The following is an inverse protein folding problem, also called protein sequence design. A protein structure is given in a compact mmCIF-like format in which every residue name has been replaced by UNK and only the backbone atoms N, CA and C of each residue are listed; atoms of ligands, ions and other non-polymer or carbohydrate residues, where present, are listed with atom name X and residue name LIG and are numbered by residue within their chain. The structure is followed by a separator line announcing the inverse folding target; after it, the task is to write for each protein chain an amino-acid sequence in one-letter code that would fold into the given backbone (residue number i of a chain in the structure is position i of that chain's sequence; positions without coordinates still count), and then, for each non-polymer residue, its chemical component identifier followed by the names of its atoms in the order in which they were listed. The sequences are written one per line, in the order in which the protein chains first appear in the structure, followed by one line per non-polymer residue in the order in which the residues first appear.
data_IF_791520605769
#
_entry.id   IF_791520605769
#
_cell.length_a   1.000
_cell.length_b   1.000
_cell.length_c   1.000
_cell.angle_alpha   90.00
_cell.angle_beta   90.00
_cell.angle_gamma   90.00
#
_symmetry.space_group_name_H-M   'P 1'
#
loop_
_entity.id
_entity.type
_entity.pdbx_description
1 polymer ?
#
# COMPACT_ATOMS: atom_id res chain seq x y z
N UNK A 1 -31.70 -3.75 35.26
CA UNK A 1 -30.34 -3.95 35.16
C UNK A 1 -29.41 -3.76 34.24
N UNK A 2 -28.31 -2.84 34.41
CA UNK A 2 -27.45 -2.03 33.42
C UNK A 2 -25.91 -2.64 33.53
N UNK A 3 -26.33 -3.03 31.72
CA UNK A 3 -25.02 -4.50 31.45
C UNK A 3 -23.59 -3.33 31.40
N UNK A 4 -22.50 -3.74 31.56
CA UNK A 4 -21.36 -3.32 31.44
C UNK A 4 -21.25 -2.51 30.09
N UNK A 5 -21.58 -3.24 28.81
CA UNK A 5 -22.15 -3.16 27.69
C UNK A 5 -22.72 -1.37 27.30
N UNK A 6 -23.69 -1.49 28.56
CA UNK A 6 -24.50 0.10 27.93
C UNK A 6 -23.67 1.20 28.74
N UNK A 7 -22.94 0.55 29.70
CA UNK A 7 -22.14 2.08 30.02
C UNK A 7 -20.61 2.24 29.25
N UNK A 8 -20.35 0.97 28.80
CA UNK A 8 -19.14 1.55 27.39
C UNK A 8 -19.51 2.42 26.16
N UNK A 9 -20.79 2.29 26.02
CA UNK A 9 -22.01 3.16 24.84
C UNK A 9 -21.93 4.32 25.42
N UNK A 10 -22.52 4.76 26.99
CA UNK A 10 -22.33 5.64 27.37
C UNK A 10 -21.32 6.60 27.49
N UNK A 11 -19.97 6.13 27.97
CA UNK A 11 -18.57 6.65 28.22
C UNK A 11 -18.20 7.03 26.94
N UNK A 12 -19.04 6.24 25.90
CA UNK A 12 -18.12 6.45 23.84
C UNK A 12 -16.92 6.18 24.36
N UNK A 13 -16.35 4.86 24.53
CA UNK A 13 -15.22 4.27 24.84
C UNK A 13 -14.51 3.51 23.72
N UNK A 14 -13.70 3.60 23.14
CA UNK A 14 -12.78 3.25 22.05
C UNK A 14 -12.93 1.93 22.11
N UNK A 15 -13.13 0.80 20.86
CA UNK A 15 -12.84 -0.24 21.36
C UNK A 15 -11.72 -0.82 20.50
N UNK A 16 -11.08 -1.85 21.04
CA UNK A 16 -9.45 -2.70 19.98
C UNK A 16 -9.82 -3.69 18.91
N UNK A 17 -9.71 -2.74 17.81
CA UNK A 17 -9.91 -3.12 16.17
C UNK A 17 -9.06 -4.69 16.14
N UNK A 18 -8.27 -4.41 16.49
CA UNK A 18 -6.86 -5.83 16.22
C UNK A 18 -7.15 -7.31 17.41
N UNK A 19 -8.14 -7.01 18.35
CA UNK A 19 -7.86 -7.77 19.56
C UNK A 19 -9.27 -8.33 19.65
N UNK A 20 -10.18 -8.62 18.27
CA UNK A 20 -11.45 -9.20 18.88
C UNK A 20 -12.35 -8.41 19.50
N UNK A 21 -12.07 -6.63 19.89
CA UNK A 21 -12.92 -5.83 20.55
C UNK A 21 -12.67 -6.16 22.10
N UNK A 22 -11.48 -6.96 22.51
CA UNK A 22 -11.61 -7.37 24.04
C UNK A 22 -11.47 -6.15 24.99
N UNK A 23 -10.12 -4.87 24.38
CA UNK A 23 -10.06 -4.15 25.27
C UNK A 23 -10.73 -2.34 24.98
N UNK A 24 -10.40 -1.74 26.41
CA UNK A 24 -11.59 -0.04 25.83
C UNK A 24 -10.89 0.96 26.31
N UNK A 25 -10.92 1.84 25.78
CA UNK A 25 -10.10 2.72 26.34
C UNK A 25 -11.24 3.97 26.23
N UNK A 26 -10.84 5.05 26.93
CA UNK A 26 -12.30 6.03 27.44
C UNK A 26 -11.05 7.07 26.70
N UNK A 27 -12.20 8.09 25.93
CA UNK A 27 -11.98 8.90 24.64
C UNK A 27 -10.81 10.10 25.03
N UNK A 28 -10.86 10.36 26.44
CA UNK A 28 -9.74 11.28 26.70
C UNK A 28 -7.66 10.83 26.76
N UNK A 29 -7.75 9.46 26.35
CA UNK A 29 -6.74 8.60 26.87
C UNK A 29 -6.08 8.47 25.84
N UNK A 30 -6.73 8.05 24.30
CA UNK A 30 -5.39 7.93 22.50
C UNK A 30 -5.50 8.94 22.43
N UNK A 31 -3.87 9.05 21.77
CA UNK A 31 -3.15 9.79 21.41
C UNK A 31 -3.29 9.34 19.57
N UNK A 32 -4.56 9.58 19.22
CA UNK A 32 -4.37 9.59 17.73
C UNK A 32 -3.58 9.86 16.55
N UNK A 33 -3.06 9.01 15.75
CA UNK A 33 -2.44 9.58 14.68
C UNK A 33 -3.22 9.92 13.47
N UNK A 34 -2.13 10.72 12.53
CA UNK A 34 -3.09 11.31 11.12
C UNK A 34 -3.52 10.41 10.45
N UNK A 35 -3.82 8.96 10.60
CA UNK A 35 -4.86 7.87 10.14
C UNK A 35 -6.41 7.69 11.26
N UNK A 36 -6.17 8.48 12.69
CA UNK A 36 -6.59 8.37 13.55
C UNK A 36 -6.89 6.85 14.03
N UNK A 37 -5.05 5.82 14.21
CA UNK A 37 -5.15 5.16 14.39
C UNK A 37 -4.36 5.73 15.64
N UNK A 38 -4.70 4.88 17.24
CA UNK A 38 -3.53 4.62 18.07
C UNK A 38 -3.40 3.55 18.48
N UNK A 39 -2.24 3.08 19.46
CA UNK A 39 -1.56 1.82 19.41
C UNK A 39 -1.11 1.60 20.93
N UNK A 40 -1.39 0.80 21.95
CA UNK A 40 -1.10 1.01 23.09
C UNK A 40 -0.38 -0.48 23.13
N UNK A 41 0.86 -0.69 23.14
CA UNK A 41 1.87 -1.91 23.13
C UNK A 41 1.28 -2.88 21.62
N UNK A 42 0.90 -3.76 22.08
CA UNK A 42 -0.29 -4.25 20.59
C UNK A 42 -1.48 -4.46 20.29
N UNK A 43 -2.13 -3.39 21.29
CA UNK A 43 -3.71 -3.49 21.14
C UNK A 43 -3.59 -1.61 20.12
N UNK A 44 -4.29 -1.98 18.76
CA UNK A 44 -4.59 -1.12 18.33
C UNK A 44 -5.71 -0.75 18.38
N UNK A 45 -6.51 0.78 18.34
CA UNK A 45 -7.91 1.30 18.51
C UNK A 45 -7.50 2.50 17.04
N UNK A 46 -8.70 2.74 16.82
CA UNK A 46 -9.03 3.22 15.42
C UNK A 46 -10.35 4.46 15.72
N UNK A 47 -10.62 5.82 15.63
CA UNK A 47 -11.71 6.54 16.10
C UNK A 47 -12.88 6.19 15.05
N UNK A 48 -12.54 5.28 13.63
CA UNK A 48 -13.37 4.80 12.98
C UNK A 48 -14.56 3.62 13.34
N UNK A 49 -14.08 2.83 14.51
CA UNK A 49 -14.96 2.11 15.05
C UNK A 49 -13.88 0.70 15.10
N UNK A 50 -13.90 -0.46 14.64
CA UNK A 50 -14.05 -1.79 14.52
C UNK A 50 -13.03 -1.66 13.07
N UNK A 51 -12.55 -2.92 13.44
CA UNK A 51 -11.50 -3.52 12.27
C UNK A 51 -11.63 -3.25 10.70
N UNK A 52 -13.20 -3.82 10.18
CA UNK A 52 -14.05 -3.59 9.57
C UNK A 52 -14.35 -1.87 9.54
N UNK A 53 -14.66 -1.52 9.72
CA UNK A 53 -15.11 -0.17 9.71
C UNK A 53 -13.88 0.98 9.45
N UNK A 54 -12.93 0.36 10.25
CA UNK A 54 -11.94 1.05 9.89
C UNK A 54 -11.35 1.27 8.29
N UNK A 55 -11.06 -0.33 7.76
CA UNK A 55 -10.83 -0.54 6.54
C UNK A 55 -11.61 0.29 5.57
N UNK A 56 -13.17 0.21 5.79
CA UNK A 56 -13.85 0.88 4.73
C UNK A 56 -13.92 2.86 4.64
N UNK A 57 -13.17 2.91 6.03
CA UNK A 57 -12.97 4.43 6.12
C UNK A 57 -11.80 4.30 4.93
N UNK A 58 -10.45 3.53 5.45
CA UNK A 58 -9.31 3.81 4.47
C UNK A 58 -9.58 3.98 2.66
N UNK A 59 -10.18 3.12 2.02
CA UNK A 59 -10.61 2.71 1.52
C UNK A 59 -11.57 3.87 0.89
N UNK A 60 -12.48 4.23 1.37
CA UNK A 60 -13.47 4.96 1.19
C UNK A 60 -13.09 6.64 0.92
N UNK A 61 -11.83 7.07 1.37
CA UNK A 61 -10.79 7.98 1.60
C UNK A 61 -9.85 7.74 0.70
N UNK A 62 -9.50 6.76 0.13
CA UNK A 62 -8.11 6.86 -0.52
C UNK A 62 -8.58 7.16 -2.17
N UNK A 63 -7.72 8.14 -2.74
CA UNK A 63 -8.01 8.40 -4.23
C UNK A 63 -7.92 7.97 -5.03
N UNK A 64 -7.22 6.41 -4.84
CA UNK A 64 -7.12 5.19 -6.65
C UNK A 64 -7.42 3.72 -5.44
N UNK A 65 -8.32 3.81 -4.32
CA UNK A 65 -8.37 2.50 -3.94
C UNK A 65 -7.22 1.77 -2.94
N UNK A 66 -6.76 0.80 -2.54
CA UNK A 66 -5.35 0.49 -1.64
C UNK A 66 -5.43 -1.15 -1.98
N UNK A 67 -4.54 -1.45 -2.02
CA UNK A 67 -4.29 -2.82 -2.21
C UNK A 67 -3.92 -3.56 -0.95
N UNK A 68 -4.31 -4.90 -0.58
CA UNK A 68 -3.92 -5.27 0.92
C UNK A 68 -2.84 -5.38 1.44
N UNK A 69 -2.10 -4.76 1.15
CA UNK A 69 -0.83 -4.51 1.16
C UNK A 69 -0.45 -3.04 1.90
N UNK A 70 -1.32 -1.92 1.29
CA UNK A 70 -1.48 -0.52 1.29
C UNK A 70 -2.23 -0.54 2.56
N UNK A 71 -2.81 -1.47 2.98
CA UNK A 71 -4.42 -1.70 3.93
C UNK A 71 -3.15 -2.10 5.33
N UNK A 72 -2.66 -3.08 4.99
CA UNK A 72 -2.04 -3.86 5.95
C UNK A 72 -0.72 -2.85 6.54
N UNK A 73 -0.47 -2.50 6.18
CA UNK A 73 0.76 -1.38 6.18
C UNK A 73 0.16 0.33 7.17
N UNK A 74 -0.88 0.35 6.77
CA UNK A 74 -1.80 1.44 7.47
C UNK A 74 -1.92 0.46 8.87
N UNK A 75 -2.73 0.23 8.69
CA UNK A 75 -3.15 -0.40 9.80
C UNK A 75 -1.93 -1.48 10.97
N UNK A 76 -0.67 -1.93 10.27
CA UNK A 76 0.74 -2.04 11.14
C UNK A 76 0.47 -3.94 10.99
N UNK A 77 -0.41 -4.48 10.57
CA UNK A 77 -0.83 -6.18 10.14
C UNK A 77 -1.31 -6.79 8.91
N UNK A 78 -0.81 -7.70 8.70
CA UNK A 78 -1.65 -8.37 7.45
C UNK A 78 -2.96 -8.15 7.39
N UNK A 79 -4.11 -8.32 6.68
CA UNK A 79 -5.62 -8.46 6.66
C UNK A 79 -5.92 -9.02 5.65
N UNK A 80 -4.97 -9.49 4.35
CA UNK A 80 -5.73 -10.58 3.31
C UNK A 80 -6.55 -11.58 3.87
N UNK A 81 -6.85 -12.14 5.01
CA UNK A 81 -7.81 -13.04 5.14
C UNK A 81 -9.16 -12.26 5.33
N UNK A 82 -9.14 -10.72 5.47
CA UNK A 82 -10.32 -10.56 5.85
C UNK A 82 -10.96 -10.17 4.64
N UNK A 83 -10.25 -9.08 4.02
CA UNK A 83 -10.63 -8.41 2.82
C UNK A 83 -11.24 -9.08 1.73
N UNK A 84 -11.11 -10.49 1.38
CA UNK A 84 -12.30 -11.26 0.34
C UNK A 84 -13.34 -11.42 1.06
N UNK A 85 -13.29 -11.67 2.25
CA UNK A 85 -14.63 -12.20 3.13
C UNK A 85 -15.60 -10.54 2.93
N UNK A 86 -15.05 -9.16 3.11
CA UNK A 86 -15.74 -7.98 2.81
C UNK A 86 -16.34 -7.64 1.76
N UNK A 87 -15.12 -7.89 0.26
CA UNK A 87 -15.68 -8.07 -0.65
C UNK A 87 -16.52 -9.04 -1.00
N UNK A 88 -17.45 -10.20 -0.41
CA UNK A 88 -18.12 -10.81 -0.83
C UNK A 88 -19.84 -10.38 -0.53
N UNK A 89 -19.33 -9.81 0.50
CA UNK A 89 -20.57 -9.16 1.50
C UNK A 89 -21.10 -7.72 1.14
N UNK A 90 -19.95 -7.53 0.16
CA UNK A 90 -20.56 -5.81 -1.12
C UNK A 90 -20.06 -4.64 0.54
N UNK A 91 -19.02 -5.15 1.29
CA UNK A 91 -18.85 -4.23 1.82
C UNK A 91 -17.46 -3.31 1.31
N UNK A 92 -16.74 -3.95 0.25
CA UNK A 92 -15.73 -3.29 -0.51
C UNK A 92 -15.96 -3.99 -1.91
N UNK A 93 -15.50 -2.85 -3.06
CA UNK A 93 -15.40 -3.41 -4.29
C UNK A 93 -13.23 -4.06 -4.44
N UNK A 94 -13.63 -4.97 -5.44
CA UNK A 94 -12.52 -5.91 -5.38
C UNK A 94 -11.94 -5.43 -7.38
N UNK A 95 -11.00 -5.57 -7.71
CA UNK A 95 -10.58 -5.59 -9.07
C UNK A 95 -9.31 -6.11 -9.16
N UNK A 96 -8.78 -6.68 -10.16
CA UNK A 96 -7.62 -7.34 -10.30
C UNK A 96 -7.11 -6.94 -11.51
N UNK A 97 -6.11 -5.63 -11.20
CA UNK A 97 -5.56 -4.84 -12.45
C UNK A 97 -3.74 -5.13 -11.99
N UNK A 98 -3.45 -5.68 -13.56
CA UNK A 98 -2.02 -6.10 -13.63
C UNK A 98 -1.43 -7.13 -12.78
N UNK A 99 -2.32 -8.05 -12.46
CA UNK A 99 -1.99 -9.17 -11.29
C UNK A 99 -2.24 -8.59 -9.66
N UNK A 100 -2.50 -7.69 -9.44
CA UNK A 100 -2.47 -7.06 -7.96
C UNK A 100 -4.20 -7.19 -7.50
N UNK A 101 -4.78 -7.69 -6.97
CA UNK A 101 -5.72 -7.23 -6.19
C UNK A 101 -6.15 -5.24 -5.72
N UNK A 102 -6.63 -4.62 -6.01
CA UNK A 102 -7.01 -3.55 -5.33
C UNK A 102 -8.46 -3.20 -5.00
N UNK A 103 -8.51 -2.40 -3.85
CA UNK A 103 -10.05 -2.81 -3.27
C UNK A 103 -10.52 -1.10 -3.30
N UNK A 104 -11.59 -1.13 -3.51
CA UNK A 104 -11.99 0.25 -3.90
C UNK A 104 -13.58 0.46 -3.08
N UNK A 105 -14.25 1.55 -2.68
CA UNK A 105 -15.52 1.82 -1.88
C UNK A 105 -16.15 0.77 -2.60
N UNK A 106 -17.51 0.44 -1.80
CA UNK A 106 -18.74 -0.34 -2.31
C UNK A 106 -19.83 0.68 -2.58
N UNK A 107 -19.69 1.95 -2.70
CA UNK A 107 -20.24 3.16 -3.41
C UNK A 107 -19.87 3.02 -4.83
N UNK A 108 -20.55 2.96 -5.45
CA UNK A 108 -20.32 2.98 -7.17
C UNK A 108 -20.23 4.18 -7.49
N UNK A 109 -20.51 5.37 -7.25
CA UNK A 109 -19.82 7.11 -7.34
C UNK A 109 -18.66 6.56 -7.00
N UNK A 110 -18.02 6.72 -5.64
CA UNK A 110 -16.56 6.55 -5.20
C UNK A 110 -15.82 5.68 -5.98
N UNK A 111 -16.09 4.50 -6.22
CA UNK A 111 -15.68 4.00 -7.08
C UNK A 111 -15.08 3.87 -8.05
N UNK A 112 -16.37 4.38 -8.80
CA UNK A 112 -15.81 4.55 -10.49
C UNK A 112 -14.67 6.22 -9.97
N UNK A 113 -14.53 6.96 -9.59
CA UNK A 113 -13.69 7.72 -9.66
C UNK A 113 -12.38 7.32 -9.29
N UNK A 114 -12.57 6.27 -8.10
CA UNK A 114 -11.12 5.44 -7.90
C UNK A 114 -10.38 4.85 -8.50
N UNK A 115 -11.15 4.20 -9.50
CA UNK A 115 -10.62 3.03 -10.61
C UNK A 115 -10.32 4.04 -11.42
N UNK A 116 -11.08 5.08 -12.05
CA UNK A 116 -10.38 6.15 -13.27
C UNK A 116 -9.34 6.73 -12.88
N UNK A 117 -9.09 7.36 -11.60
CA UNK A 117 -7.91 7.94 -10.70
C UNK A 117 -6.96 6.72 -10.92
N UNK A 118 -7.14 5.66 -10.56
CA UNK A 118 -5.91 4.50 -10.55
C UNK A 118 -5.28 4.13 -11.78
N UNK A 119 -6.57 4.34 -12.35
CA UNK A 119 -6.37 3.84 -14.20
C UNK A 119 -5.46 4.97 -14.45
N UNK A 120 -5.32 6.15 -14.47
CA UNK A 120 -4.46 7.17 -15.03
C UNK A 120 -3.61 7.65 -14.04
N UNK A 121 -3.48 7.22 -13.17
CA UNK A 121 -1.90 6.54 -12.57
C UNK A 121 -1.33 5.31 -13.04
N UNK A 122 -2.01 4.46 -13.13
CA UNK A 122 -0.72 3.40 -13.67
C UNK A 122 -0.81 3.24 -15.01
N UNK A 123 -1.36 4.06 -16.22
CA UNK A 123 -0.75 4.49 -17.20
C UNK A 123 0.09 5.35 -17.28
N UNK A 124 0.46 6.26 -16.78
CA UNK A 124 1.59 7.02 -15.99
C UNK A 124 2.72 6.49 -15.35
N UNK A 125 2.50 5.51 -14.66
CA UNK A 125 3.58 5.09 -14.24
C UNK A 125 4.10 3.86 -15.44
N UNK A 126 3.44 3.02 -15.93
CA UNK A 126 3.78 2.22 -17.14
C UNK A 126 4.71 3.44 -18.09
N UNK A 127 4.45 4.34 -18.39
CA UNK A 127 5.31 5.16 -19.26
C UNK A 127 6.49 5.41 -19.20
N UNK A 128 6.94 5.32 -17.81
CA UNK A 128 8.19 5.85 -17.08
C UNK A 128 8.98 4.63 -16.96
N UNK A 129 8.38 3.28 -16.97
CA UNK A 129 9.05 2.03 -16.24
C UNK A 129 9.52 1.23 -17.46
N UNK A 130 10.59 0.60 -17.02
CA UNK A 130 11.47 -0.49 -18.42
C UNK A 130 10.40 -1.11 -18.32
N UNK A 131 10.04 -2.47 -19.49
CA UNK A 131 9.34 -3.53 -19.28
C UNK A 131 10.42 -4.49 -18.55
N UNK A 132 9.06 -5.32 -17.45
CA UNK A 132 9.93 -5.74 -16.27
C UNK A 132 10.88 -7.17 -16.81
N UNK A 133 11.03 -7.39 -17.24
CA UNK A 133 12.62 -8.69 -17.71
C UNK A 133 13.75 -7.86 -18.46
N UNK A 134 13.29 -6.43 -19.25
CA UNK A 134 14.55 -5.26 -19.19
C UNK A 134 15.15 -4.84 -17.69
N UNK A 135 14.10 -4.36 -16.98
CA UNK A 135 14.21 -3.56 -15.39
C UNK A 135 14.88 -5.49 -14.73
N UNK A 136 14.59 -6.45 -14.38
CA UNK A 136 15.74 -7.42 -14.05
C UNK A 136 16.74 -7.12 -14.78
N UNK A 137 17.05 -7.62 -16.25
CA UNK A 137 18.48 -7.55 -16.30
C UNK A 137 19.60 -6.73 -16.01
N UNK A 138 18.79 -5.46 -16.48
CA UNK A 138 19.60 -4.44 -15.72
C UNK A 138 19.69 -3.77 -13.83
N UNK A 139 19.22 -4.76 -13.77
CA UNK A 139 19.57 -4.39 -11.87
C UNK A 139 20.27 -5.91 -12.07
N UNK A 140 20.34 -6.78 -12.36
CA UNK A 140 21.24 -7.71 -12.50
C UNK A 140 22.40 -7.58 -12.89
N UNK A 141 22.45 -7.08 -14.32
CA UNK A 141 24.04 -6.40 -14.25
C UNK A 141 24.39 -5.66 -13.47
N UNK A 142 23.51 -4.26 -12.91
CA UNK A 142 24.29 -3.36 -11.96
C UNK A 142 24.10 -4.03 -10.75
N UNK A 143 23.98 -4.88 -10.40
CA UNK A 143 24.45 -5.52 -9.44
C UNK A 143 25.79 -6.57 -9.01
N UNK A 144 26.01 -7.21 -10.32
CA UNK A 144 26.96 -8.02 -10.76
C UNK A 144 28.45 -7.05 -11.17
N UNK A 145 28.44 -6.31 -11.51
CA UNK A 145 29.34 -5.08 -12.01
C UNK A 145 28.81 -3.72 -11.16
N UNK A 146 29.26 -3.56 -9.90
CA UNK A 146 28.88 -2.26 -9.11
C UNK A 146 29.75 -1.40 -9.83
N UNK A 147 31.08 -1.78 -9.89
CA UNK A 147 32.18 -1.03 -10.37
C UNK A 147 31.87 0.03 -11.86
N UNK A 148 30.89 -0.86 -12.70
CA UNK A 148 30.88 -0.54 -14.22
C UNK A 148 30.02 0.26 -14.52
N UNK A 149 30.21 1.71 -15.21
CA UNK A 149 29.29 2.98 -14.96
C UNK A 149 27.88 2.40 -16.22
N UNK A 150 26.54 2.90 -15.99
CA UNK A 150 25.61 2.58 -16.67
C UNK A 150 25.58 3.05 -18.16
N UNK A 151 26.57 3.64 -18.55
CA UNK A 151 26.81 3.78 -20.39
C UNK A 151 27.46 2.29 -20.65
N UNK A 152 28.18 1.84 -20.23
CA UNK A 152 28.83 0.60 -20.28
C UNK A 152 28.06 -0.68 -20.57
N UNK A 153 27.11 -0.48 -18.68
CA UNK A 153 26.23 -1.56 -18.90
C UNK A 153 24.96 -1.71 -19.52
N UNK A 154 24.72 -0.46 -20.23
CA UNK A 154 23.67 -0.49 -21.58
C UNK A 154 24.25 -0.80 -22.69
N UNK A 155 25.31 -0.79 -23.00
CA UNK A 155 26.31 -1.81 -24.10
C UNK A 155 26.72 -2.52 -24.33
N UNK A 156 26.80 -3.07 -22.98
CA UNK A 156 26.87 -4.80 -22.52
C UNK A 156 25.34 -5.10 -22.77
N UNK A 157 24.52 -4.88 -22.30
CA UNK A 157 22.89 -5.05 -22.67
C UNK A 157 22.66 -5.58 -23.73
N UNK A 158 22.40 -4.18 -24.71
CA UNK A 158 22.80 -4.24 -26.16
C UNK A 158 23.49 -5.03 -26.78
N UNK A 159 24.85 -5.64 -26.41
CA UNK A 159 25.49 -6.39 -27.09
C UNK A 159 24.52 -7.74 -27.26
N UNK A 160 24.12 -8.37 -26.13
CA UNK A 160 23.16 -9.27 -25.32
C UNK A 160 22.07 -9.81 -26.68
N UNK A 161 21.39 -8.63 -27.56
CA UNK A 161 20.16 -8.44 -28.26
C UNK A 161 18.90 -7.50 -27.51
N UNK A 162 19.40 -6.85 -25.83
CA UNK A 162 18.49 -6.37 -25.03
C UNK A 162 17.98 -4.92 -25.85
N UNK A 163 16.70 -4.60 -25.73
CA UNK A 163 16.62 -3.14 -26.31
C UNK A 163 16.56 -2.73 -25.32
N UNK A 164 17.33 -1.69 -25.24
CA UNK A 164 17.15 -0.77 -24.11
C UNK A 164 18.32 0.20 -23.86
N UNK A 165 17.98 1.55 -23.92
CA UNK A 165 18.64 2.54 -24.33
C UNK A 165 19.17 3.25 -22.74
N UNK A 166 20.02 4.10 -22.84
CA UNK A 166 20.69 4.71 -21.74
C UNK A 166 19.85 5.74 -20.96
N UNK A 167 19.00 6.34 -21.47
CA UNK A 167 18.27 7.51 -21.21
C UNK A 167 16.82 6.99 -20.68
N UNK A 168 16.36 5.71 -20.87
CA UNK A 168 15.43 4.97 -20.47
C UNK A 168 15.78 4.03 -19.20
N UNK A 169 17.27 3.76 -18.91
CA UNK A 169 17.69 2.84 -17.56
C UNK A 169 18.10 4.38 -16.54
N UNK A 170 18.46 5.25 -17.11
CA UNK A 170 18.62 6.40 -16.02
C UNK A 170 16.73 6.96 -15.32
N UNK A 171 15.93 6.84 -16.14
CA UNK A 171 15.08 7.37 -15.81
C UNK A 171 14.33 6.46 -15.08
N UNK A 172 14.12 4.84 -15.43
CA UNK A 172 13.91 3.73 -14.12
C UNK A 172 14.63 3.69 -13.35
N UNK A 173 16.24 3.82 -12.89
CA UNK A 173 16.78 3.68 -11.88
C UNK A 173 16.02 4.83 -10.76
N UNK A 174 16.39 6.23 -11.82
CA UNK A 174 16.10 7.54 -10.42
C UNK A 174 14.39 7.69 -10.15
N UNK A 175 13.08 6.97 -11.24
CA UNK A 175 11.87 6.57 -10.67
C UNK A 175 11.74 5.46 -9.51
N UNK A 176 12.70 4.49 -9.66
CA UNK A 176 12.85 3.80 -8.79
C UNK A 176 13.73 3.99 -7.20
N UNK A 177 14.19 5.05 -7.10
CA UNK A 177 15.31 5.41 -6.25
C UNK A 177 16.07 4.45 -6.17
N UNK A 178 16.80 3.93 -7.31
CA UNK A 178 18.10 3.10 -7.38
C UNK A 178 19.49 3.88 -7.16
N UNK A 179 19.94 4.11 -6.50
CA UNK A 179 21.43 4.67 -6.39
C UNK A 179 22.80 3.86 -6.49
N UNK A 180 23.68 4.20 -7.61
CA UNK A 180 24.49 2.84 -7.26
C UNK A 180 25.97 3.46 -6.26
N UNK A 181 25.63 2.54 -5.39
CA UNK A 181 26.75 2.60 -4.14
C UNK A 181 27.86 3.43 -5.01
N UNK A 182 28.65 4.26 -5.30
CA UNK A 182 30.02 4.35 -5.72
C UNK A 182 30.76 4.20 -4.23
N UNK A 183 31.92 3.14 -4.03
CA UNK A 183 32.71 2.73 -3.83
C UNK A 183 33.28 3.78 -2.89
N UNK A 184 32.84 4.45 -1.62
CA UNK A 184 34.01 5.64 -1.32
C UNK A 184 35.37 5.18 -1.64
N UNK A 185 36.20 5.81 -1.77
CA UNK A 185 37.54 5.85 -1.84
C UNK A 185 38.08 6.07 -0.80
N UNK A 186 38.56 5.39 0.14
CA UNK A 186 39.36 5.54 1.23
C UNK A 186 39.67 4.23 1.56
#
# INVERSE_FOLDING_TARGET
MITARRRLKDWQTFTSYNQNGRYYTLPHIPKFDTHGLWYYRNIGFSKHGNLKQTIVHFVGNSEQGLSAWSIGKLLGFAVHPLLPRMEKNNVLCREKIQGNFIYFSSDKVVSDKQISSYKAFASNKQQTDLPCHIAVQVLVEGIKHPEVDWELLVKRLQSRGVQVSLPEVISFLKFHGVEKKTTDSH
#
